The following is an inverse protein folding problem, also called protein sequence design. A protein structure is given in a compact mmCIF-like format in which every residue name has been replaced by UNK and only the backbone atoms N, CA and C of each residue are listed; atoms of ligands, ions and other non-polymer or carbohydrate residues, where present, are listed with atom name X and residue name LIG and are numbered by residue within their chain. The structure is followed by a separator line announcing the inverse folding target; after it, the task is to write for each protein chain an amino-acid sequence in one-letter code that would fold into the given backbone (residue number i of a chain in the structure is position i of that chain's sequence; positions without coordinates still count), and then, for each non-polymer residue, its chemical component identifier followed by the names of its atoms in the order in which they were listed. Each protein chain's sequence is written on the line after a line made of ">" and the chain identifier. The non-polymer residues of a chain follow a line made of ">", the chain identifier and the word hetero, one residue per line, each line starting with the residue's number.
data_IF_263819317853
#
_entry.id   IF_263819317853
#
_cell.length_a   1.000
_cell.length_b   1.000
_cell.length_c   1.000
_cell.angle_alpha   90.00
_cell.angle_beta   90.00
_cell.angle_gamma   90.00
#
_symmetry.space_group_name_H-M   'P 1'
#
loop_
_entity.id
_entity.type
_entity.pdbx_description
1 polymer ?
#
# COMPACT_ATOMS: atom_id res chain seq x y z
N UNK A 1 41.28 -28.61 3.78
CA UNK A 1 39.97 -27.98 3.02
C UNK A 1 38.74 -28.12 3.11
N UNK A 2 38.43 -29.12 2.74
CA UNK A 2 37.24 -29.84 2.53
C UNK A 2 36.25 -29.69 4.00
N UNK A 3 36.26 -30.00 5.21
CA UNK A 3 36.18 -29.56 6.41
C UNK A 3 35.59 -28.47 6.63
N UNK A 4 36.68 -27.24 6.37
CA UNK A 4 36.07 -26.32 6.23
C UNK A 4 35.03 -25.47 5.72
N UNK A 5 34.74 -26.23 4.56
CA UNK A 5 33.85 -25.59 3.34
C UNK A 5 32.38 -26.45 3.84
N UNK A 6 32.58 -27.71 4.46
CA UNK A 6 31.65 -28.17 5.29
C UNK A 6 30.67 -27.50 6.25
N UNK A 7 31.76 -27.09 6.70
CA UNK A 7 31.11 -26.78 8.42
C UNK A 7 31.17 -24.75 7.80
N UNK A 8 31.46 -24.01 6.75
CA UNK A 8 30.72 -22.81 6.29
C UNK A 8 29.38 -22.92 5.43
N UNK A 9 28.98 -24.23 4.88
CA UNK A 9 28.09 -24.91 4.22
C UNK A 9 26.84 -24.91 5.17
N UNK A 10 27.37 -25.45 6.45
CA UNK A 10 26.40 -26.13 7.34
C UNK A 10 26.38 -24.38 8.26
N UNK A 11 27.28 -23.81 8.35
CA UNK A 11 26.59 -22.89 8.81
C UNK A 11 25.88 -21.55 8.24
N UNK A 12 26.31 -21.47 7.20
CA UNK A 12 24.65 -20.56 6.30
C UNK A 12 24.26 -21.18 5.77
N UNK A 13 23.81 -22.49 6.11
CA UNK A 13 22.57 -23.11 6.60
C UNK A 13 21.16 -22.99 7.37
N UNK A 14 21.78 -22.89 8.83
CA UNK A 14 21.76 -22.31 9.43
C UNK A 14 21.19 -20.61 10.20
N UNK A 15 21.67 -20.12 9.51
CA UNK A 15 21.57 -18.50 8.83
C UNK A 15 20.26 -18.16 8.80
N UNK A 16 19.57 -17.95 10.20
CA UNK A 16 18.09 -17.67 9.99
C UNK A 16 18.66 -16.05 10.22
N UNK A 17 18.34 -15.45 8.90
CA UNK A 17 17.88 -14.04 8.75
C UNK A 17 16.68 -13.90 9.38
N UNK A 18 17.13 -13.49 10.76
CA UNK A 18 15.66 -12.21 11.51
C UNK A 18 15.36 -11.14 10.43
N UNK A 19 14.36 -11.34 9.89
CA UNK A 19 13.98 -10.14 9.34
C UNK A 19 13.38 -9.14 10.18
N UNK A 20 14.65 -8.25 10.71
CA UNK A 20 13.76 -7.40 11.90
C UNK A 20 12.28 -7.09 11.52
N UNK A 21 11.43 -6.28 12.42
CA UNK A 21 10.44 -6.00 12.35
C UNK A 21 10.32 -4.59 11.19
N UNK A 22 9.68 -4.67 10.38
CA UNK A 22 9.86 -3.66 9.22
C UNK A 22 8.63 -2.72 9.86
N UNK A 23 9.04 -1.52 9.71
CA UNK A 23 8.77 -0.27 10.25
C UNK A 23 8.36 0.28 9.42
N UNK A 24 6.72 0.55 9.18
CA UNK A 24 6.25 1.31 8.15
C UNK A 24 5.69 3.31 9.01
N UNK A 25 5.79 4.21 8.05
CA UNK A 25 5.65 5.09 8.03
C UNK A 25 4.22 5.73 7.37
N UNK A 26 3.19 6.31 8.35
CA UNK A 26 2.22 7.37 6.83
C UNK A 26 2.59 8.54 6.40
N UNK A 27 2.01 8.67 5.46
CA UNK A 27 2.93 9.71 4.60
C UNK A 27 1.98 10.36 4.14
N UNK A 28 1.67 11.41 4.97
CA UNK A 28 1.10 12.92 5.50
C UNK A 28 1.02 13.65 4.12
N UNK A 29 0.52 14.25 3.27
CA UNK A 29 0.50 15.09 2.56
C UNK A 29 -0.56 16.16 2.40
N UNK A 30 -1.30 16.54 3.88
CA UNK A 30 -1.52 17.65 4.32
C UNK A 30 -0.70 18.49 5.09
N UNK A 31 -0.04 19.42 3.90
CA UNK A 31 0.94 20.53 4.69
C UNK A 31 1.13 21.55 3.31
N UNK A 32 1.54 22.75 3.55
CA UNK A 32 2.32 23.60 2.65
C UNK A 32 3.58 24.03 2.61
N UNK A 33 4.26 23.15 3.43
CA UNK A 33 5.66 23.13 3.18
C UNK A 33 6.75 21.88 2.97
N UNK A 34 5.70 21.13 2.40
CA UNK A 34 6.58 19.36 2.77
C UNK A 34 7.12 19.70 1.26
N UNK A 35 8.39 18.37 1.42
CA UNK A 35 9.10 18.33 0.74
C UNK A 35 8.48 17.36 -0.61
N UNK A 36 8.85 17.33 -1.86
CA UNK A 36 8.25 16.36 -3.11
C UNK A 36 8.50 14.91 -2.56
N UNK A 37 7.59 14.45 -3.38
CA UNK A 37 7.03 13.07 -3.06
C UNK A 37 8.65 12.51 -3.23
N UNK A 38 9.38 12.83 -4.41
CA UNK A 38 11.08 12.11 -4.53
C UNK A 38 11.63 12.29 -3.71
N UNK A 39 11.67 13.51 -3.02
CA UNK A 39 12.50 13.89 -1.52
C UNK A 39 12.31 12.81 -0.51
N UNK A 40 10.90 12.66 -0.12
CA UNK A 40 10.26 12.11 0.73
C UNK A 40 10.28 10.43 0.60
N UNK A 41 10.08 10.18 -0.43
CA UNK A 41 11.06 8.74 -0.95
C UNK A 41 12.28 8.72 -0.58
N UNK A 42 13.44 9.48 -0.98
CA UNK A 42 14.61 9.07 -0.94
C UNK A 42 14.82 9.73 0.95
N UNK A 43 13.81 10.29 1.60
CA UNK A 43 14.03 10.20 3.06
C UNK A 43 13.83 8.52 3.64
N UNK A 44 12.52 8.02 2.95
CA UNK A 44 12.49 6.34 3.64
C UNK A 44 13.25 5.66 3.22
N UNK A 45 14.34 5.95 2.08
CA UNK A 45 15.72 4.84 1.63
C UNK A 45 16.22 5.11 2.85
N UNK A 46 16.81 6.59 2.82
CA UNK A 46 17.65 6.68 3.59
C UNK A 46 17.69 6.52 5.20
N UNK A 47 16.45 6.55 5.62
CA UNK A 47 16.37 5.59 6.89
C UNK A 47 15.70 4.15 7.36
N UNK A 48 16.01 3.46 6.24
CA UNK A 48 15.39 2.46 6.37
C UNK A 48 14.10 1.87 6.49
N UNK A 49 13.44 2.69 6.21
CA UNK A 49 11.41 2.41 6.61
C UNK A 49 11.09 1.93 5.03
N UNK A 50 10.78 0.96 5.10
CA UNK A 50 10.41 -0.27 4.20
C UNK A 50 8.84 -0.48 3.73
N UNK A 51 8.05 0.11 4.49
CA UNK A 51 6.65 0.37 4.82
C UNK A 51 6.22 1.60 4.58
N UNK A 52 5.19 2.12 3.66
CA UNK A 52 5.06 3.90 3.46
C UNK A 52 3.10 3.42 3.57
N UNK A 53 2.25 4.13 4.30
CA UNK A 53 0.54 3.94 4.40
C UNK A 53 0.70 5.72 3.33
N UNK A 54 -0.25 5.74 2.21
CA UNK A 54 -1.21 6.56 1.74
C UNK A 54 -2.54 6.66 1.67
N UNK A 55 -3.12 7.97 2.51
CA UNK A 55 -4.26 7.79 2.39
C UNK A 55 -5.46 8.06 1.30
N UNK A 56 -4.66 8.37 0.20
CA UNK A 56 -5.62 8.72 -1.05
C UNK A 56 -4.55 7.97 -2.33
N UNK A 57 -5.23 8.08 -3.58
CA UNK A 57 -4.28 7.43 -4.80
C UNK A 57 -3.73 8.76 -5.28
N UNK A 58 -2.82 9.20 -4.69
CA UNK A 58 -1.73 10.70 -4.84
C UNK A 58 -0.68 10.09 -6.40
N UNK A 59 -1.08 10.42 -7.35
CA UNK A 59 -0.47 9.95 -8.66
C UNK A 59 1.02 10.64 -8.14
N UNK A 60 1.36 11.67 -7.58
CA UNK A 60 3.12 12.12 -7.82
C UNK A 60 3.57 11.27 -6.68
N UNK A 61 2.67 11.07 -5.37
CA UNK A 61 3.42 10.24 -4.37
C UNK A 61 3.50 8.38 -5.26
N UNK A 62 2.90 8.16 -5.81
CA UNK A 62 2.82 6.76 -6.82
C UNK A 62 3.97 6.63 -8.16
N UNK A 63 3.62 7.44 -8.86
CA UNK A 63 5.24 7.67 -9.59
C UNK A 63 6.20 7.82 -8.67
N UNK A 64 7.13 8.67 -8.42
CA UNK A 64 7.60 8.56 -7.18
C UNK A 64 8.56 7.24 -6.96
N UNK A 65 7.04 6.07 -6.32
CA UNK A 65 7.20 5.35 -5.67
C UNK A 65 7.98 3.94 -6.22
N UNK A 66 8.04 4.13 -7.72
CA UNK A 66 8.11 3.18 -8.43
C UNK A 66 9.57 2.97 -8.68
N UNK A 67 9.66 1.34 -8.49
CA UNK A 67 10.74 0.26 -8.11
C UNK A 67 11.50 0.93 -7.30
N UNK A 68 11.01 2.06 -6.00
CA UNK A 68 11.48 2.41 -4.63
C UNK A 68 11.60 0.89 -3.53
N UNK A 69 11.05 -0.34 -4.11
CA UNK A 69 10.77 -1.47 -2.99
C UNK A 69 10.36 -1.44 -1.57
N UNK A 70 9.45 -0.20 -1.53
CA UNK A 70 8.85 0.26 -0.77
C UNK A 70 7.44 -0.81 -0.56
N UNK A 71 6.96 -1.09 0.07
CA UNK A 71 5.80 -1.54 0.51
C UNK A 71 4.80 -0.45 0.82
N UNK A 72 3.53 -0.56 -0.13
CA UNK A 72 2.59 -0.04 0.46
C UNK A 72 0.78 -0.31 0.66
N UNK A 73 0.54 0.08 1.67
CA UNK A 73 -0.82 0.02 1.93
C UNK A 73 -1.53 1.47 1.41
N UNK A 74 -2.34 1.25 0.32
CA UNK A 74 -2.85 2.96 -0.44
C UNK A 74 -4.19 2.60 0.18
N UNK A 75 -4.94 3.80 0.64
CA UNK A 75 -6.09 3.95 0.72
C UNK A 75 -6.90 4.51 -0.19
N UNK A 76 -8.49 3.82 0.15
CA UNK A 76 -9.82 4.06 -0.65
C UNK A 76 -10.81 5.45 0.12
N UNK A 77 -10.12 6.55 -0.33
CA UNK A 77 -10.68 8.13 0.34
C UNK A 77 -11.95 7.63 0.69
N UNK A 78 -12.74 8.00 2.04
CA UNK A 78 -13.75 8.11 2.50
C UNK A 78 -15.11 8.30 1.52
N UNK A 79 -14.55 9.43 0.78
CA UNK A 79 -15.56 10.50 -0.16
C UNK A 79 -15.91 9.72 -1.47
N UNK A 80 -15.03 8.55 -1.72
CA UNK A 80 -15.22 7.82 -2.61
C UNK A 80 -15.81 6.12 -2.55
N UNK A 81 -16.21 6.07 -1.18
CA UNK A 81 -16.74 4.74 -0.53
C UNK A 81 -18.08 4.60 -1.54
N UNK A 82 -18.96 5.86 -1.62
CA UNK A 82 -20.16 5.52 -2.45
C UNK A 82 -20.17 4.88 -3.71
N UNK A 83 -19.17 5.83 -4.14
CA UNK A 83 -19.18 5.04 -6.00
C UNK A 83 -18.30 3.70 -6.36
N UNK A 84 -17.45 3.15 -4.95
CA UNK A 84 -16.57 2.24 -4.75
C UNK A 84 -18.05 1.23 -4.68
N UNK A 85 -19.22 1.44 -4.01
CA UNK A 85 -20.87 0.25 -4.08
C UNK A 85 -21.02 0.15 -5.22
N UNK A 86 -20.76 0.71 -6.51
CA UNK A 86 -20.51 0.17 -8.05
C UNK A 86 -19.59 -1.00 -8.23
N UNK A 87 -20.13 -2.14 -9.01
CA UNK A 87 -18.92 -2.62 -8.82
C UNK A 87 -18.09 -2.21 -10.40
N UNK A 88 -18.43 -1.50 -11.68
CA UNK A 88 -18.21 -0.79 -12.35
C UNK A 88 -17.31 0.85 -11.89
N UNK A 89 -17.39 0.79 -11.08
CA UNK A 89 -16.85 2.33 -10.69
C UNK A 89 -15.79 1.25 -9.70
N UNK A 90 -15.95 0.69 -9.22
CA UNK A 90 -14.92 0.51 -8.31
C UNK A 90 -13.62 -0.93 -9.61
N UNK A 91 -14.20 -1.21 -10.08
CA UNK A 91 -13.28 -1.93 -11.86
C UNK A 91 -12.43 -0.72 -11.82
N UNK A 92 -13.21 0.07 -12.62
CA UNK A 92 -12.41 1.44 -12.83
C UNK A 92 -11.00 2.06 -11.83
N UNK A 93 -11.88 2.11 -10.74
CA UNK A 93 -11.03 2.77 -9.47
C UNK A 93 -9.27 1.84 -9.44
N UNK A 94 -9.55 0.08 -10.00
CA UNK A 94 -8.59 -0.67 -9.44
C UNK A 94 -7.58 -0.40 -10.74
N UNK A 95 -8.45 -0.33 -11.72
CA UNK A 95 -7.46 -0.42 -13.22
C UNK A 95 -6.58 1.17 -13.02
N UNK A 96 -7.22 2.28 -12.81
CA UNK A 96 -6.61 3.56 -12.90
C UNK A 96 -5.88 3.37 -11.57
N UNK A 97 -5.57 3.36 -10.23
CA UNK A 97 -4.99 3.53 -9.21
C UNK A 97 -3.85 2.49 -8.95
N UNK A 98 -4.73 0.88 -9.11
CA UNK A 98 -3.61 -0.56 -8.88
C UNK A 98 -2.44 -0.66 -10.00
N UNK A 99 -4.11 -0.88 -11.18
CA UNK A 99 -3.53 -2.17 -11.75
C UNK A 99 -2.53 -1.17 -12.70
N UNK A 100 -2.36 0.29 -12.82
CA UNK A 100 -1.89 1.43 -13.51
C UNK A 100 -0.40 1.64 -12.85
N UNK A 101 -0.07 0.92 -11.68
CA UNK A 101 1.24 1.02 -11.02
C UNK A 101 2.02 -0.18 -10.67
N UNK A 102 1.17 -1.22 -10.58
CA UNK A 102 1.34 -2.26 -10.26
C UNK A 102 2.23 -3.13 -11.51
N UNK A 103 2.99 -4.32 -11.24
CA UNK A 103 4.36 -4.08 -10.18
C UNK A 103 4.82 -2.99 -9.83
N UNK A 104 5.19 -1.71 -10.84
CA UNK A 104 6.33 -0.62 -10.43
C UNK A 104 6.40 -0.40 -9.07
N UNK A 105 5.13 0.16 -8.44
CA UNK A 105 4.61 0.07 -7.04
C UNK A 105 4.56 -1.17 -6.59
N UNK A 106 4.84 -1.54 -5.17
CA UNK A 106 4.42 -2.63 -4.09
C UNK A 106 3.65 -2.70 -3.69
N UNK A 107 2.57 -2.07 -4.49
CA UNK A 107 1.35 -2.08 -3.21
C UNK A 107 1.26 -3.71 -2.52
N UNK A 108 0.75 -3.93 -1.33
CA UNK A 108 0.56 -4.99 -0.87
C UNK A 108 -0.88 -4.93 -0.12
N UNK A 109 -1.28 -4.17 0.30
CA UNK A 109 -3.03 -3.46 1.36
C UNK A 109 -3.47 -2.40 0.46
N UNK A 110 -4.81 -2.43 0.34
CA UNK A 110 -5.59 -1.58 0.31
C UNK A 110 -6.89 -1.40 1.65
N UNK A 111 -6.69 -0.32 1.88
CA UNK A 111 -7.34 0.12 2.72
C UNK A 111 -8.83 0.98 2.58
N UNK A 112 -9.71 0.26 2.39
CA UNK A 112 -10.78 1.02 2.00
C UNK A 112 -11.73 1.51 3.05
N UNK A 113 -11.46 3.03 3.31
CA UNK A 113 -12.19 3.82 4.10
C UNK A 113 -11.36 3.79 5.42
N UNK A 114 -11.41 4.89 6.12
CA UNK A 114 -10.62 5.77 6.89
C UNK A 114 -11.25 6.50 8.37
N UNK A 115 -11.16 5.02 9.39
CA UNK A 115 -12.18 5.78 10.69
C UNK A 115 -13.82 6.28 10.44
N UNK A 116 -14.04 4.66 9.94
CA UNK A 116 -15.99 5.06 9.29
C UNK A 116 -16.57 4.71 10.45
N UNK A 117 -17.03 5.27 11.36
CA UNK A 117 -17.08 5.36 12.81
C UNK A 117 -19.24 4.93 12.37
N UNK A 118 -19.84 3.68 12.79
CA UNK A 118 -21.14 3.60 12.93
C UNK A 118 -21.81 3.94 13.52
N UNK A 119 -21.33 5.12 14.79
CA UNK A 119 -22.12 5.94 15.44
C UNK A 119 -22.21 7.39 15.58
N UNK A 120 -21.33 7.87 15.39
CA UNK A 120 -21.30 9.02 15.09
C UNK A 120 -19.96 9.89 14.54
N UNK A 121 -19.87 10.83 14.35
CA UNK A 121 -18.76 12.05 13.55
C UNK A 121 -18.78 11.85 11.94
N UNK A 122 -17.87 12.87 11.49
CA UNK A 122 -18.10 13.35 10.59
C UNK A 122 -17.82 12.01 9.22
N UNK A 123 -17.42 11.10 9.80
CA UNK A 123 -17.40 9.70 8.89
C UNK A 123 -18.83 8.91 8.93
N UNK A 124 -19.29 8.93 9.84
CA UNK A 124 -20.87 8.01 10.04
C UNK A 124 -21.79 8.39 8.88
N UNK A 125 -21.51 8.89 7.72
CA UNK A 125 -22.48 8.72 6.68
C UNK A 125 -21.82 7.63 5.75
N UNK A 126 -20.80 7.37 5.80
CA UNK A 126 -19.80 6.71 4.66
C UNK A 126 -20.01 5.05 5.20
N UNK A 127 -20.55 5.08 6.52
CA UNK A 127 -21.29 3.57 7.29
C UNK A 127 -21.57 2.62 5.98
N UNK A 128 -23.19 2.67 5.79
CA UNK A 128 -23.56 1.93 4.86
C UNK A 128 -22.59 1.45 3.36
N UNK A 129 -21.18 1.86 3.19
CA UNK A 129 -21.05 2.12 1.92
C UNK A 129 -19.79 0.93 2.41
N UNK A 130 -19.11 0.91 3.47
CA UNK A 130 -17.92 0.22 3.68
C UNK A 130 -17.32 -1.17 3.08
N UNK A 131 -18.77 -2.09 3.44
CA UNK A 131 -18.88 -3.33 3.22
C UNK A 131 -19.25 -3.68 1.37
N UNK A 132 -19.85 -2.77 0.93
CA UNK A 132 -20.27 -3.51 -0.36
C UNK A 132 -19.05 -2.58 -1.32
N UNK A 133 -18.27 -1.66 -0.87
CA UNK A 133 -16.90 -1.15 -1.31
C UNK A 133 -15.71 -2.31 -1.12
N UNK A 134 -15.41 -2.63 -0.32
CA UNK A 134 -14.69 -3.90 0.53
C UNK A 134 -14.74 -5.11 -0.87
N UNK A 135 -15.91 -5.48 -0.88
CA UNK A 135 -16.58 -6.87 -2.28
C UNK A 135 -16.12 -6.20 -3.29
N UNK A 136 -16.29 -5.47 -3.45
CA UNK A 136 -16.32 -4.51 -5.05
C UNK A 136 -14.65 -4.42 -5.73
N UNK A 137 -14.07 -3.91 -4.60
CA UNK A 137 -12.31 -3.43 -5.02
C UNK A 137 -11.74 -4.80 -4.71
N UNK A 138 -11.97 -5.33 -3.71
CA UNK A 138 -11.61 -7.05 -3.27
C UNK A 138 -11.77 -8.08 -5.40
N UNK A 139 -12.87 -8.04 -5.29
CA UNK A 139 -13.31 -8.58 -6.84
C UNK A 139 -13.15 -8.14 -7.98
N UNK A 140 -12.56 -6.84 -8.06
CA UNK A 140 -11.92 -6.52 -9.21
C UNK A 140 -10.49 -6.13 -9.03
N UNK A 141 -9.74 -6.78 -8.09
CA UNK A 141 -8.38 -6.74 -7.90
C UNK A 141 -8.10 -8.37 -8.57
N UNK A 142 -8.93 -8.98 -8.09
CA UNK A 142 -8.92 -10.24 -8.50
C UNK A 142 -9.35 -10.95 -10.21
N UNK A 143 -10.27 -9.89 -10.93
CA UNK A 143 -10.70 -10.06 -12.07
C UNK A 143 -8.86 -9.22 -13.13
N UNK A 144 -8.20 -8.64 -12.40
CA UNK A 144 -6.95 -8.07 -13.12
C UNK A 144 -6.30 -9.00 -13.61
N UNK A 145 -5.67 -8.98 -14.91
CA UNK A 145 -4.58 -9.70 -15.53
C UNK A 145 -3.67 -10.50 -14.61
N UNK A 146 -3.30 -9.62 -13.88
CA UNK A 146 -2.39 -9.92 -12.83
C UNK A 146 -2.83 -9.49 -11.46
N UNK A 147 -3.37 -10.17 -10.34
CA UNK A 147 -4.22 -10.22 -9.37
C UNK A 147 -3.00 -9.89 -8.52
N UNK A 148 -3.76 -8.91 -7.21
CA UNK A 148 -2.50 -8.67 -6.18
C UNK A 148 -2.41 -10.11 -5.40
#
# INVERSE_FOLDING_TARGET
>A
MASLLLLLALFTANLRVIVGQQIGVCYGMLGNDLPSACEVVDLYKANNIKQMRLYDPNQVALEALKNSRIDLLLGVPNTDLHRATNPDDAHQWVQNTVSKFYPSVNIKYIAVGNEVNPVDGANWPYTPHVLPAIQNVYQAGHTCKRPL
#
